data_IF_441169983424
#
_entry.id   IF_441169983424
#
_cell.length_a   1.000
_cell.length_b   1.000
_cell.length_c   1.000
_cell.angle_alpha   90.00
_cell.angle_beta   90.00
_cell.angle_gamma   90.00
#
_symmetry.space_group_name_H-M   'P 1'
#
loop_
_entity.id
_entity.type
_entity.pdbx_description
1 polymer ?
#
# COMPACT_ATOMS: atom_id res chain seq x y z
N UNK A 1 18.21 -20.56 15.08
CA UNK A 1 18.87 -19.37 14.48
C UNK A 1 20.42 -19.00 14.83
N UNK A 2 21.40 -19.05 14.13
CA UNK A 2 22.97 -18.84 14.26
C UNK A 2 22.61 -16.64 14.76
N UNK A 3 22.88 -16.58 16.08
CA UNK A 3 23.10 -15.19 16.30
C UNK A 3 23.84 -13.94 15.16
N UNK A 4 24.98 -14.84 14.14
CA UNK A 4 25.55 -14.03 13.91
C UNK A 4 24.61 -13.75 12.74
N UNK A 5 23.68 -14.54 11.51
CA UNK A 5 22.72 -14.28 11.04
C UNK A 5 22.04 -13.33 11.01
N UNK A 6 21.57 -13.58 12.54
CA UNK A 6 20.73 -12.28 13.07
C UNK A 6 20.91 -10.95 13.10
N UNK A 7 22.11 -11.33 13.59
CA UNK A 7 22.94 -9.56 13.86
C UNK A 7 23.05 -8.74 12.44
N UNK A 8 23.33 -9.86 11.47
CA UNK A 8 23.72 -9.34 10.02
C UNK A 8 22.16 -8.79 9.49
N UNK A 9 20.96 -9.75 9.30
CA UNK A 9 19.83 -8.90 9.42
C UNK A 9 19.57 -8.02 9.59
N UNK A 10 19.54 -7.68 11.37
CA UNK A 10 19.47 -6.50 11.82
C UNK A 10 20.05 -5.41 11.19
N UNK A 11 20.81 -5.25 11.41
CA UNK A 11 22.53 -4.49 10.46
C UNK A 11 22.00 -3.97 8.92
N UNK A 12 21.50 -5.39 8.40
CA UNK A 12 20.76 -4.70 6.98
C UNK A 12 19.44 -4.07 7.12
N UNK A 13 18.67 -4.63 8.12
CA UNK A 13 16.94 -3.43 8.34
C UNK A 13 17.70 -2.30 8.76
N UNK A 14 18.30 -2.06 9.41
CA UNK A 14 18.68 -0.39 10.38
C UNK A 14 19.34 0.47 9.47
N UNK A 15 20.75 -0.45 8.87
CA UNK A 15 21.68 0.66 7.70
C UNK A 15 21.16 0.55 6.70
N UNK A 16 20.09 -0.27 5.90
CA UNK A 16 19.36 0.03 4.77
C UNK A 16 18.23 1.15 4.73
N UNK A 17 18.03 1.39 5.77
CA UNK A 17 17.45 2.48 6.50
C UNK A 17 15.75 3.04 5.46
N UNK A 18 14.80 2.67 5.84
CA UNK A 18 13.38 3.49 5.26
C UNK A 18 13.34 4.30 4.80
N UNK A 19 13.96 5.50 4.74
CA UNK A 19 14.30 6.63 4.42
C UNK A 19 15.27 6.72 2.99
N UNK A 20 16.08 5.81 3.27
CA UNK A 20 16.54 5.82 2.01
C UNK A 20 16.06 5.03 0.54
N UNK A 21 15.18 3.95 0.92
CA UNK A 21 14.80 2.97 0.47
C UNK A 21 13.25 4.08 -0.25
N UNK A 22 12.62 4.50 0.71
CA UNK A 22 11.92 5.21 0.14
C UNK A 22 12.32 6.68 -0.44
N UNK A 23 13.80 7.71 -0.06
CA UNK A 23 14.39 8.63 -1.02
C UNK A 23 14.62 7.95 -2.32
N UNK A 24 15.39 6.68 -2.46
CA UNK A 24 15.37 6.03 -3.91
C UNK A 24 14.19 5.63 -4.33
N UNK A 25 13.04 5.55 -4.33
CA UNK A 25 12.28 4.75 -4.87
C UNK A 25 11.01 6.19 -4.97
N UNK A 26 11.14 6.94 -3.70
CA UNK A 26 9.80 8.11 -3.86
C UNK A 26 10.29 9.49 -3.29
N UNK A 27 11.89 10.17 -3.07
CA UNK A 27 12.37 11.00 -2.75
C UNK A 27 12.34 11.90 -4.55
N UNK A 28 11.11 12.20 -4.85
CA UNK A 28 11.03 13.90 -4.74
C UNK A 28 9.74 14.05 -4.25
N UNK A 29 9.13 15.56 -3.76
CA UNK A 29 7.69 15.66 -3.16
C UNK A 29 6.89 15.74 -3.99
N UNK A 30 6.96 14.67 -5.13
CA UNK A 30 6.18 14.45 -6.14
C UNK A 30 5.33 13.21 -6.01
N UNK A 31 4.63 12.86 -5.14
CA UNK A 31 3.56 12.38 -4.96
C UNK A 31 2.36 13.77 -3.87
N UNK A 32 2.44 14.71 -4.84
CA UNK A 32 1.00 15.71 -4.21
C UNK A 32 -0.16 14.77 -4.41
N UNK A 33 -0.47 13.57 -3.76
CA UNK A 33 -1.89 13.56 -3.37
C UNK A 33 -2.58 13.94 -2.52
N UNK A 34 -3.89 14.60 -2.95
CA UNK A 34 -4.63 15.11 -2.34
C UNK A 34 -5.24 14.51 -1.08
N UNK A 35 -4.84 13.02 -0.93
CA UNK A 35 -5.17 12.68 0.57
C UNK A 35 -3.38 11.87 0.90
N UNK A 36 -3.44 11.62 2.20
CA UNK A 36 -2.20 10.79 2.65
C UNK A 36 -2.01 9.47 2.20
N UNK A 37 -1.19 8.84 2.17
CA UNK A 37 -0.56 7.69 1.06
C UNK A 37 -1.22 6.78 1.69
N UNK A 38 -1.48 6.50 3.00
CA UNK A 38 -2.54 5.02 3.45
C UNK A 38 -4.00 5.75 2.74
N UNK A 39 -4.65 6.58 2.55
CA UNK A 39 -5.95 6.52 2.25
C UNK A 39 -5.59 5.70 0.40
N UNK A 40 -4.47 6.37 -0.23
CA UNK A 40 -4.29 5.71 -2.04
C UNK A 40 -4.23 3.93 -1.56
N UNK A 41 -3.29 3.33 -0.42
CA UNK A 41 -3.25 2.24 -0.15
C UNK A 41 -4.13 1.54 0.14
N UNK A 42 -5.41 1.92 0.69
CA UNK A 42 -7.06 1.57 0.83
C UNK A 42 -7.48 1.38 -0.69
N UNK A 43 -7.77 2.56 -1.40
CA UNK A 43 -8.24 2.31 -2.45
C UNK A 43 -7.60 1.77 -3.10
N UNK A 44 -6.05 1.35 -3.91
CA UNK A 44 -5.90 0.35 -4.34
C UNK A 44 -6.10 -1.28 -4.01
N UNK A 45 -6.04 -1.88 -2.73
CA UNK A 45 -6.69 -2.22 -2.13
C UNK A 45 -8.28 -2.67 -2.53
N UNK A 46 -9.09 -1.46 -2.68
CA UNK A 46 -10.08 -2.23 -3.17
C UNK A 46 -10.36 -2.12 -4.56
N UNK A 47 -9.50 -1.58 -5.12
CA UNK A 47 -9.44 -1.82 -6.84
C UNK A 47 -9.27 -3.18 -7.42
N UNK A 48 -7.77 -3.48 -6.74
CA UNK A 48 -7.92 -4.85 -6.65
C UNK A 48 -8.54 -6.50 -6.20
N UNK A 49 -9.61 -5.79 -4.77
CA UNK A 49 -10.56 -7.07 -4.52
C UNK A 49 -12.25 -6.64 -4.71
N UNK A 50 -12.21 -5.14 -4.92
CA UNK A 50 -13.67 -5.00 -5.47
C UNK A 50 -14.61 -4.43 -4.77
N UNK A 51 -14.76 -5.58 -3.37
CA UNK A 51 -15.51 -5.32 -2.16
C UNK A 51 -14.74 -5.97 -0.94
N UNK A 52 -14.61 -5.36 -0.18
CA UNK A 52 -14.02 -5.77 1.19
C UNK A 52 -14.75 -5.30 2.18
N UNK A 53 -14.57 -5.95 3.62
CA UNK A 53 -14.67 -5.52 4.95
C UNK A 53 -14.02 -5.24 5.27
N UNK A 54 -14.46 -4.10 6.55
CA UNK A 54 -13.36 -2.86 6.90
C UNK A 54 -12.42 -4.01 8.00
N UNK A 55 -12.63 -4.86 8.23
CA UNK A 55 -12.15 -5.92 8.73
C UNK A 55 -10.74 -6.53 7.90
N UNK A 56 -10.99 -6.84 6.93
CA UNK A 56 -10.22 -7.26 5.63
C UNK A 56 -9.66 -6.45 4.90
N UNK A 57 -9.42 -4.97 4.95
CA UNK A 57 -8.69 -3.85 4.77
C UNK A 57 -7.77 -3.81 6.00
N UNK A 58 -8.29 -3.61 7.18
CA UNK A 58 -7.63 -3.45 8.43
C UNK A 58 -6.22 -4.94 8.26
N UNK A 59 -7.20 -6.08 8.18
CA UNK A 59 -5.62 -7.13 8.21
C UNK A 59 -5.03 -6.83 6.83
N UNK A 60 -5.44 -6.33 5.78
CA UNK A 60 -4.44 -6.01 4.77
C UNK A 60 -3.60 -4.95 4.56
N UNK A 61 -3.62 -4.35 5.28
CA UNK A 61 -2.91 -2.93 5.54
C UNK A 61 -2.36 -3.39 6.94
N UNK A 62 -2.10 -3.56 7.65
CA UNK A 62 -1.41 -3.80 9.03
C UNK A 62 -1.55 -2.67 10.16
N UNK A 63 -2.69 -1.98 9.78
CA UNK A 63 -3.18 -0.87 10.37
C UNK A 63 -4.20 -1.21 11.58
N UNK A 64 -4.44 -0.30 13.18
CA UNK A 64 -5.23 -0.46 14.32
C UNK A 64 -6.42 -0.25 13.81
N UNK A 65 -7.59 -0.66 14.47
CA UNK A 65 -8.79 -0.20 14.03
C UNK A 65 -9.33 0.96 14.07
N UNK A 66 -8.47 1.55 15.12
CA UNK A 66 -9.24 3.18 15.14
C UNK A 66 -8.62 4.19 13.91
N UNK A 67 -7.79 3.89 13.34
CA UNK A 67 -6.91 4.39 12.57
C UNK A 67 -8.07 4.18 10.81
N UNK A 68 -8.47 2.95 10.92
CA UNK A 68 -8.76 2.19 9.40
C UNK A 68 -10.19 2.89 9.07
N UNK A 69 -11.27 3.39 10.81
CA UNK A 69 -12.55 3.42 10.55
C UNK A 69 -12.37 5.21 10.10
N UNK A 70 -11.32 5.86 10.21
CA UNK A 70 -10.99 7.62 10.12
C UNK A 70 -10.82 7.40 8.44
N UNK A 71 -9.74 6.65 8.05
CA UNK A 71 -9.81 6.62 6.95
C UNK A 71 -10.85 6.28 6.02
N UNK A 72 -11.49 5.38 6.56
CA UNK A 72 -12.96 5.05 5.86
C UNK A 72 -13.85 6.10 5.75
N UNK A 73 -13.82 6.95 6.46
CA UNK A 73 -14.89 7.64 7.18
C UNK A 73 -14.31 8.98 6.33
N UNK A 74 -13.26 9.02 5.94
CA UNK A 74 -12.37 10.21 5.21
C UNK A 74 -13.01 10.02 3.51
N UNK A 75 -12.55 9.07 3.20
CA UNK A 75 -12.41 8.31 1.50
C UNK A 75 -13.64 8.45 1.49
N UNK A 76 -15.02 8.16 1.77
CA UNK A 76 -15.95 8.24 2.31
C UNK A 76 -16.84 9.71 1.94
N UNK A 77 -16.16 10.39 3.01
CA UNK A 77 -16.47 11.88 2.58
C UNK A 77 -15.91 12.01 1.30
N UNK A 78 -15.17 12.06 0.66
CA UNK A 78 -14.59 12.17 -0.65
C UNK A 78 -15.41 11.78 -1.88
N UNK A 79 -16.23 10.92 -1.52
CA UNK A 79 -16.53 10.22 -2.67
C UNK A 79 -15.98 9.23 -3.16
N UNK A 80 -15.04 8.46 -2.55
CA UNK A 80 -13.84 8.17 -3.45
C UNK A 80 -14.49 6.59 -3.38
N UNK A 81 -15.37 6.02 -1.86
CA UNK A 81 -15.50 4.77 -1.63
C UNK A 81 -17.30 5.22 -1.11
N UNK A 82 -17.92 3.80 -1.33
CA UNK A 82 -18.88 3.67 -0.99
C UNK A 82 -18.93 2.68 0.09
N UNK A 83 -20.10 2.32 1.06
CA UNK A 83 -20.37 1.48 2.07
C UNK A 83 -21.65 0.88 1.58
N UNK A 84 -21.66 -0.72 1.10
CA UNK A 84 -22.65 -1.12 1.00
C UNK A 84 -23.21 -1.77 2.31
N UNK A 85 -24.56 -1.90 2.79
CA UNK A 85 -25.26 -2.90 3.40
C UNK A 85 -24.55 -4.17 2.91
N UNK A 86 -24.68 -5.32 3.48
CA UNK A 86 -24.30 -7.00 3.46
C UNK A 86 -25.42 -7.08 3.54
N UNK A 87 -26.36 -7.70 2.73
CA UNK A 87 -27.75 -8.37 2.22
C UNK A 87 -27.70 -9.43 3.55
N UNK A 88 -26.64 -10.27 3.83
CA UNK A 88 -26.76 -11.67 4.71
C UNK A 88 -26.57 -11.17 6.09
N UNK A 89 -25.59 -10.17 6.52
CA UNK A 89 -25.66 -9.60 7.83
C UNK A 89 -25.20 -8.34 7.88
N UNK A 90 -26.32 -7.31 8.46
CA UNK A 90 -26.58 -6.09 8.57
C UNK A 90 -25.48 -5.29 9.52
N UNK A 91 -24.97 -6.03 10.21
CA UNK A 91 -23.52 -5.67 11.49
C UNK A 91 -22.36 -5.74 10.32
N UNK A 92 -22.01 -6.31 9.00
CA UNK A 92 -21.10 -5.99 8.34
C UNK A 92 -21.48 -4.85 7.20
N UNK A 93 -20.25 -4.19 7.46
CA UNK A 93 -19.96 -2.75 6.24
C UNK A 93 -19.21 -3.67 5.43
N UNK A 94 -19.64 -3.98 4.15
CA UNK A 94 -19.20 -4.07 2.96
C UNK A 94 -18.04 -2.49 2.28
N UNK A 95 -17.12 -2.33 2.17
CA UNK A 95 -16.65 -1.09 1.24
C UNK A 95 -16.18 -1.59 -0.44
N UNK A 96 -17.03 -0.14 -0.52
CA UNK A 96 -16.63 -0.76 -2.51
C UNK A 96 -15.80 0.71 -2.87
N UNK A 97 -14.74 0.74 -3.68
CA UNK A 97 -14.53 2.19 -4.48
C UNK A 97 -15.65 2.56 -5.88
N UNK A 98 -15.93 4.12 -5.53
CA UNK A 98 -16.93 4.32 -6.67
C UNK A 98 -15.68 4.43 -7.98
N UNK A 99 -16.54 4.77 -8.94
CA UNK A 99 -16.00 5.50 -10.12
C UNK A 99 -15.08 6.44 -9.90
N UNK A 100 -15.44 7.66 -8.99
CA UNK A 100 -14.65 8.98 -8.54
C UNK A 100 -13.57 8.24 -8.24
N UNK A 101 -13.33 7.28 -7.04
CA UNK A 101 -11.93 6.62 -6.88
C UNK A 101 -11.65 6.14 -7.88
N UNK A 102 -11.70 4.98 -8.59
CA UNK A 102 -10.93 4.61 -10.19
C UNK A 102 -10.09 5.60 -10.55
N UNK A 103 -11.01 6.65 -11.03
CA UNK A 103 -10.77 8.19 -11.63
C UNK A 103 -9.65 8.28 -10.98
N UNK A 104 -9.39 9.01 -9.78
CA UNK A 104 -8.76 9.17 -8.72
C UNK A 104 -7.36 8.31 -9.01
N UNK A 105 -7.79 7.27 -8.49
CA UNK A 105 -6.19 6.41 -8.58
C UNK A 105 -5.70 6.21 -9.93
N UNK A 106 -6.39 6.39 -11.28
CA UNK A 106 -5.69 6.24 -12.36
C UNK A 106 -5.18 7.36 -12.77
N UNK A 107 -5.36 8.41 -12.49
CA UNK A 107 -4.69 9.73 -12.54
C UNK A 107 -3.28 9.87 -11.72
N UNK A 108 -3.67 9.09 -10.10
CA UNK A 108 -2.41 9.29 -9.37
C UNK A 108 -1.54 7.97 -9.98
N UNK A 109 -2.34 6.87 -10.47
CA UNK A 109 -0.79 6.19 -10.92
C UNK A 109 -0.37 6.57 -12.40
N UNK A 110 -0.84 7.37 -12.80
CA UNK A 110 -0.24 7.96 -14.13
C UNK A 110 0.85 8.81 -14.02
N UNK A 111 0.50 9.78 -12.87
CA UNK A 111 1.80 10.54 -12.33
C UNK A 111 2.52 9.67 -11.16
N UNK A 112 2.27 9.05 -10.90
CA UNK A 112 3.32 8.12 -9.55
C UNK A 112 3.97 7.06 -10.42
N UNK A 113 3.89 6.92 -11.90
CA UNK A 113 4.57 5.90 -12.81
C UNK A 113 5.31 6.80 -13.30
N UNK A 114 5.14 7.90 -13.69
CA UNK A 114 6.31 9.04 -14.29
C UNK A 114 7.09 9.37 -13.51
N UNK A 115 6.93 9.20 -12.18
CA UNK A 115 8.08 9.77 -11.26
C UNK A 115 8.97 8.19 -11.26
N UNK A 116 8.32 7.57 -10.77
CA UNK A 116 9.10 6.46 -10.61
C UNK A 116 9.65 5.14 -11.63
N UNK A 117 9.33 5.96 -13.02
CA UNK A 117 9.47 5.48 -14.22
C UNK A 117 11.17 6.32 -14.32
N UNK A 118 11.14 7.36 -13.69
CA UNK A 118 12.33 8.58 -13.88
C UNK A 118 13.54 8.19 -12.81
N UNK A 119 12.52 7.64 -11.59
CA UNK A 119 13.75 7.43 -10.27
C UNK A 119 14.35 5.90 -10.62
N UNK A 120 13.70 4.90 -11.86
CA UNK A 120 13.79 3.58 -12.29
C UNK A 120 14.76 3.61 -13.36
N UNK A 121 14.79 4.09 -14.19
CA UNK A 121 15.20 4.73 -15.50
C UNK A 121 16.49 4.09 -15.53
N UNK A 122 17.39 4.54 -14.46
CA UNK A 122 18.79 3.95 -14.07
C UNK A 122 18.83 2.65 -14.00
N UNK A 123 17.71 1.84 -13.64
CA UNK A 123 18.02 0.47 -13.62
C UNK A 123 17.94 -0.67 -14.97
N UNK A 124 18.67 -1.66 -15.03
CA UNK A 124 18.12 -2.34 -16.31
C UNK A 124 17.50 -3.33 -16.45
N UNK A 125 17.11 -4.22 -16.76
CA UNK A 125 15.42 -5.08 -16.99
C UNK A 125 15.61 -5.72 -15.18
N UNK A 126 17.22 -6.82 -15.74
CA UNK A 126 17.60 -7.74 -14.78
C UNK A 126 17.15 -7.42 -13.50
N UNK A 127 18.18 -5.74 -13.04
CA UNK A 127 18.04 -5.46 -12.03
C UNK A 127 16.47 -4.85 -11.17
N UNK A 128 15.38 -4.26 -12.54
CA UNK A 128 14.45 -4.25 -11.51
C UNK A 128 13.26 -5.63 -11.42
N UNK A 129 13.90 -6.65 -12.50
CA UNK A 129 13.20 -7.92 -12.28
C UNK A 129 13.48 -8.66 -10.71
N UNK A 130 14.99 -8.62 -10.64
CA UNK A 130 15.42 -8.92 -8.97
C UNK A 130 15.05 -7.71 -8.53
N UNK A 131 14.80 -6.83 -7.87
CA UNK A 131 13.87 -6.05 -7.30
C UNK A 131 12.39 -6.44 -7.28
N UNK A 132 12.01 -6.41 -8.04
CA UNK A 132 10.64 -7.12 -7.59
C UNK A 132 10.30 -8.29 -7.34
N UNK A 133 11.07 -9.48 -7.48
CA UNK A 133 11.38 -10.57 -7.00
C UNK A 133 11.93 -10.78 -5.55
N UNK A 134 12.82 -9.78 -5.34
CA UNK A 134 13.36 -9.61 -4.30
C UNK A 134 12.08 -8.83 -3.12
N UNK A 135 11.17 -8.01 -3.62
CA UNK A 135 10.07 -7.54 -2.60
C UNK A 135 8.82 -8.33 -1.71
N UNK A 136 8.51 -9.30 -3.57
CA UNK A 136 7.81 -10.52 -3.50
C UNK A 136 8.13 -11.65 -2.24
N UNK A 137 9.31 -11.65 -1.91
CA UNK A 137 10.32 -12.44 -1.64
C UNK A 137 10.36 -12.02 0.63
N UNK A 138 10.37 -10.87 0.52
CA UNK A 138 10.47 -10.45 2.17
C UNK A 138 8.69 -10.38 2.33
N UNK A 139 7.75 -9.61 1.26
CA UNK A 139 6.99 -10.05 1.57
C UNK A 139 6.45 -12.34 2.27
N UNK A 140 6.76 -13.03 1.57
CA UNK A 140 6.34 -14.05 1.62
C UNK A 140 7.30 -14.51 2.99
N UNK A 141 8.37 -14.31 3.14
CA UNK A 141 9.36 -14.17 4.80
C UNK A 141 8.32 -13.95 5.83
N UNK A 142 7.93 -12.58 5.51
CA UNK A 142 7.39 -11.99 6.89
C UNK A 142 6.46 -12.45 7.06
N UNK A 143 5.34 -12.84 5.79
CA UNK A 143 4.20 -13.49 6.18
C UNK A 143 4.21 -15.14 7.46
N UNK A 144 5.46 -15.41 7.43
CA UNK A 144 5.64 -16.57 8.41
C UNK A 144 5.86 -16.11 9.78
N UNK A 145 6.18 -15.15 10.26
CA UNK A 145 6.67 -14.10 11.41
C UNK A 145 5.39 -14.06 11.94
N UNK A 146 4.68 -14.41 13.08
CA UNK A 146 3.67 -14.71 14.58
C UNK A 146 3.24 -13.58 14.79
#
# INVERSE_FOLDING_TARGET
MDDAKLIELIDAIFLFHYPHLVKKLFDNPIITTEIPFSHCQTLILLRKFEILSISEIRNAMNIKKQNMTYIINQLEKKGLIQRLPDIKDRRLVKIKITNKGEEYINRWQIEAINNIKKNLSTLCKEDLELLLQSIKTIKLVLLKLS
#
